data_IF_759632525221
#
_entry.id   IF_759632525221
#
_cell.length_a   1.000
_cell.length_b   1.000
_cell.length_c   1.000
_cell.angle_alpha   90.00
_cell.angle_beta   90.00
_cell.angle_gamma   90.00
#
_symmetry.space_group_name_H-M   'P 1'
#
loop_
_entity.id
_entity.type
_entity.pdbx_description
1 polymer ?
#
# COMPACT_ATOMS: atom_id res chain seq x y z
N UNK A 1 -3.65 -43.59 61.31
CA UNK A 1 -4.73 -43.48 60.44
C UNK A 1 -5.06 -42.04 60.30
N UNK A 2 -5.39 -41.08 59.22
CA UNK A 2 -5.85 -40.19 58.80
C UNK A 2 -6.25 -38.55 59.57
N UNK A 3 -5.24 -37.85 59.40
CA UNK A 3 -5.36 -36.56 59.72
C UNK A 3 -6.41 -35.59 59.12
N UNK A 4 -6.77 -35.15 60.51
CA UNK A 4 -7.87 -34.19 60.68
C UNK A 4 -7.48 -32.95 59.55
N UNK A 5 -8.25 -32.86 58.36
CA UNK A 5 -7.66 -31.96 57.56
C UNK A 5 -8.93 -30.57 57.71
N UNK A 6 -8.16 -29.43 58.52
CA UNK A 6 -8.31 -28.38 58.90
C UNK A 6 -8.57 -27.15 57.53
N UNK A 7 -10.14 -27.11 57.51
CA UNK A 7 -10.16 -26.22 56.72
C UNK A 7 -9.89 -25.14 57.31
N UNK A 8 -9.02 -24.09 56.72
CA UNK A 8 -8.69 -22.59 56.86
C UNK A 8 -8.10 -21.92 56.09
N UNK A 9 -8.79 -21.02 55.41
CA UNK A 9 -8.27 -20.11 55.08
C UNK A 9 -7.22 -19.38 53.78
N UNK A 10 -7.00 -19.74 52.97
CA UNK A 10 -6.61 -18.23 52.10
C UNK A 10 -7.29 -18.07 50.84
N UNK A 11 -8.61 -16.80 50.83
CA UNK A 11 -8.49 -15.78 49.46
C UNK A 11 -7.31 -15.49 49.53
N UNK A 12 -6.38 -15.63 48.16
CA UNK A 12 -5.91 -14.96 47.39
C UNK A 12 -6.19 -14.52 45.97
N UNK A 13 -6.58 -13.36 45.87
CA UNK A 13 -6.54 -12.27 45.06
C UNK A 13 -5.24 -12.13 43.63
N UNK A 14 -5.10 -12.89 42.74
CA UNK A 14 -4.57 -12.19 41.86
C UNK A 14 -5.23 -11.69 40.34
N UNK A 15 -5.75 -10.62 40.77
CA UNK A 15 -6.07 -10.20 39.59
C UNK A 15 -5.00 -8.89 39.47
N UNK A 16 -4.22 -9.57 38.37
CA UNK A 16 -3.08 -8.86 37.41
C UNK A 16 -3.70 -8.15 36.73
N UNK A 17 -4.22 -6.52 36.68
CA UNK A 17 -4.06 -5.68 35.59
C UNK A 17 -2.87 -5.36 35.05
N UNK A 18 -3.09 -5.74 33.84
CA UNK A 18 -1.73 -5.59 33.34
C UNK A 18 -2.37 -5.71 31.54
N UNK A 19 -3.43 -5.54 31.19
CA UNK A 19 -3.33 -4.68 29.62
C UNK A 19 -2.85 -3.54 29.83
N UNK A 20 -1.36 -3.81 29.72
CA UNK A 20 -0.55 -2.53 29.29
C UNK A 20 -1.30 -2.20 27.96
N UNK A 21 -1.39 -1.17 27.51
CA UNK A 21 -1.60 -0.40 26.49
C UNK A 21 -0.04 -0.29 25.88
N UNK A 22 0.13 -1.73 24.85
CA UNK A 22 1.17 -1.58 23.73
C UNK A 22 0.74 -0.63 22.83
N UNK A 23 0.62 0.46 23.22
CA UNK A 23 0.83 1.90 22.08
C UNK A 23 2.45 1.37 21.29
N UNK A 24 2.39 0.44 20.84
CA UNK A 24 3.83 0.30 19.93
C UNK A 24 3.53 1.26 18.68
N UNK A 25 3.89 2.71 19.31
CA UNK A 25 4.43 3.70 18.53
C UNK A 25 6.12 3.51 17.64
N UNK A 26 6.31 2.07 17.91
CA UNK A 26 7.85 1.71 17.49
C UNK A 26 7.80 1.93 15.86
N UNK A 27 7.42 3.07 15.03
CA UNK A 27 7.33 3.63 13.95
C UNK A 27 9.27 4.07 14.31
N UNK A 28 9.75 3.81 13.35
CA UNK A 28 10.48 4.47 13.46
C UNK A 28 10.83 5.72 12.08
N UNK A 29 9.60 6.15 12.08
CA UNK A 29 9.13 7.36 11.66
C UNK A 29 9.91 8.08 12.11
N UNK A 30 10.90 9.55 11.68
CA UNK A 30 10.81 10.47 12.60
C UNK A 30 9.87 10.92 13.18
N UNK A 31 9.89 11.55 14.47
CA UNK A 31 8.76 12.55 15.00
C UNK A 31 8.32 13.72 14.43
N UNK A 32 8.91 13.83 13.24
CA UNK A 32 8.98 15.42 13.02
C UNK A 32 8.17 15.37 11.60
N UNK A 33 8.12 14.45 11.39
CA UNK A 33 7.25 13.94 10.02
C UNK A 33 5.87 14.28 9.78
N UNK A 34 5.13 15.06 10.03
CA UNK A 34 3.65 15.59 9.95
C UNK A 34 3.23 15.44 8.67
N UNK A 35 3.41 15.90 7.93
CA UNK A 35 3.60 16.67 6.25
C UNK A 35 3.95 15.91 5.43
N UNK A 36 3.67 15.22 4.13
CA UNK A 36 3.82 15.26 3.11
C UNK A 36 3.78 16.12 1.57
N UNK A 37 4.37 16.05 0.61
CA UNK A 37 4.72 17.03 -0.10
C UNK A 37 4.40 15.58 -1.37
N UNK A 38 3.42 15.52 -2.03
CA UNK A 38 3.34 14.64 -3.14
C UNK A 38 3.21 15.24 -4.73
N UNK A 39 5.01 15.46 -5.41
CA UNK A 39 4.58 15.99 -6.84
C UNK A 39 3.59 14.79 -7.73
N UNK A 40 3.37 15.23 -8.59
CA UNK A 40 3.16 14.58 -9.92
C UNK A 40 4.03 13.62 -10.30
N UNK A 41 3.83 11.93 -9.99
CA UNK A 41 4.89 11.19 -10.76
C UNK A 41 5.58 11.64 -11.74
N UNK A 42 6.88 11.10 -12.40
CA UNK A 42 7.58 10.60 -13.29
C UNK A 42 7.04 9.76 -14.63
N UNK A 43 6.67 10.18 -16.10
CA UNK A 43 5.89 8.85 -16.63
C UNK A 43 7.01 8.43 -17.69
N UNK A 44 7.89 7.56 -17.53
CA UNK A 44 8.97 6.41 -18.47
C UNK A 44 7.95 5.54 -19.38
N UNK A 45 6.10 5.22 -18.79
CA UNK A 45 6.21 4.24 -19.86
C UNK A 45 4.89 5.52 -21.16
N UNK A 46 4.18 4.49 -21.88
CA UNK A 46 4.06 5.16 -23.11
C UNK A 46 2.59 4.88 -23.04
N UNK A 47 1.71 5.00 -21.53
CA UNK A 47 0.65 5.04 -21.41
C UNK A 47 0.26 5.99 -20.69
N UNK A 48 -0.84 7.31 -21.74
CA UNK A 48 -1.38 8.57 -21.21
C UNK A 48 -1.53 9.13 -19.77
N UNK A 49 -1.42 10.09 -19.12
CA UNK A 49 -2.25 10.10 -17.90
C UNK A 49 -2.13 9.50 -16.83
N UNK A 50 -1.25 8.38 -16.96
CA UNK A 50 -1.04 6.63 -15.86
C UNK A 50 -0.55 7.69 -14.47
N UNK A 51 0.69 8.55 -14.70
CA UNK A 51 1.37 9.11 -13.62
C UNK A 51 0.19 9.61 -12.89
N UNK A 52 -0.53 10.78 -13.62
CA UNK A 52 -1.45 12.08 -12.69
C UNK A 52 -2.59 11.20 -11.40
N UNK A 53 -2.67 10.05 -13.11
CA UNK A 53 -3.83 8.68 -11.94
C UNK A 53 -3.25 8.16 -10.89
N UNK A 54 -2.25 7.50 -11.08
CA UNK A 54 -1.51 7.07 -10.19
C UNK A 54 -1.31 8.34 -8.69
N UNK A 55 -0.73 9.16 -9.10
CA UNK A 55 -0.44 10.78 -7.85
C UNK A 55 -1.77 11.24 -7.40
N UNK A 56 -2.71 11.05 -8.04
CA UNK A 56 -4.51 11.35 -7.55
C UNK A 56 -4.63 10.39 -6.66
N UNK A 57 -5.02 9.13 -7.37
CA UNK A 57 -5.01 7.89 -5.99
C UNK A 57 -4.13 8.06 -4.81
N UNK A 58 -2.82 8.21 -4.84
CA UNK A 58 -1.77 7.97 -4.00
C UNK A 58 -2.34 9.10 -2.79
N UNK A 59 -2.54 10.77 -3.17
CA UNK A 59 -2.77 11.19 -2.80
C UNK A 59 -4.51 10.78 -1.55
N UNK A 60 -5.19 10.16 -2.41
CA UNK A 60 -6.68 9.89 -2.03
C UNK A 60 -6.30 9.14 -0.80
N UNK A 61 -5.67 8.28 -0.94
CA UNK A 61 -5.09 6.98 0.17
C UNK A 61 -4.67 7.55 0.99
N UNK A 62 -3.54 8.41 0.92
CA UNK A 62 -2.98 9.08 2.42
C UNK A 62 -3.70 9.93 2.98
N UNK A 63 -4.58 10.65 2.04
CA UNK A 63 -5.83 11.71 2.97
C UNK A 63 -6.41 10.32 3.77
N UNK A 64 -7.02 9.34 3.08
CA UNK A 64 -8.63 8.26 3.30
C UNK A 64 -7.79 7.49 4.58
N UNK A 65 -6.40 7.24 4.98
CA UNK A 65 -6.24 6.48 6.22
C UNK A 65 -5.34 7.25 6.95
N UNK A 66 -5.68 8.76 6.74
CA UNK A 66 -4.94 9.80 7.63
C UNK A 66 -3.68 9.56 7.91
N UNK A 67 -2.50 8.87 6.74
CA UNK A 67 -1.38 8.54 7.05
C UNK A 67 -0.42 9.92 7.29
N UNK A 68 -0.46 10.89 6.61
CA UNK A 68 -0.08 12.10 6.69
C UNK A 68 -0.76 13.39 6.30
N UNK A 69 -0.69 14.87 6.53
CA UNK A 69 -1.52 15.82 6.11
C UNK A 69 -0.46 15.94 4.44
N UNK A 70 -1.49 16.54 3.70
CA UNK A 70 -0.61 17.29 2.60
C UNK A 70 -0.05 18.48 2.73
N UNK A 71 0.86 18.91 2.00
CA UNK A 71 1.34 20.04 2.19
C UNK A 71 1.39 19.98 0.33
N UNK A 72 1.19 21.51 0.01
CA UNK A 72 1.27 22.14 -1.30
C UNK A 72 2.64 22.05 -2.08
N UNK A 73 3.58 22.63 -1.31
CA UNK A 73 5.26 23.05 -1.13
C UNK A 73 5.89 22.67 0.34
N UNK A 74 6.88 21.93 0.26
CA UNK A 74 7.63 22.11 1.63
C UNK A 74 6.94 21.26 2.64
N UNK A 75 6.44 20.11 2.06
CA UNK A 75 6.39 19.30 3.16
C UNK A 75 7.63 18.68 4.31
N UNK A 76 7.11 17.90 5.75
CA UNK A 76 8.32 17.91 6.53
C UNK A 76 9.04 16.48 5.75
N UNK A 77 8.12 15.75 4.68
CA UNK A 77 8.96 14.81 3.66
C UNK A 77 8.69 15.29 2.61
N UNK A 78 9.04 14.06 1.26
CA UNK A 78 8.34 14.16 -0.19
C UNK A 78 8.67 12.71 -0.71
N UNK A 79 6.99 12.44 -1.18
CA UNK A 79 7.40 11.21 -1.86
C UNK A 79 7.19 11.92 -3.56
N UNK A 80 8.30 11.12 -4.09
CA UNK A 80 8.61 11.02 -5.67
C UNK A 80 8.35 9.80 -6.37
N UNK A 81 7.69 9.42 -7.44
CA UNK A 81 8.23 8.21 -7.90
C UNK A 81 8.37 8.46 -9.33
N UNK A 82 8.21 7.44 -10.39
CA UNK A 82 8.09 7.17 -11.76
C UNK A 82 7.60 5.93 -11.88
N UNK A 83 6.51 6.00 -13.27
CA UNK A 83 5.96 4.97 -13.89
C UNK A 83 7.09 4.33 -14.20
N UNK A 84 7.58 3.07 -14.45
CA UNK A 84 8.33 2.49 -15.09
C UNK A 84 7.76 1.87 -16.52
N UNK A 85 6.47 1.00 -16.16
CA UNK A 85 5.90 -0.15 -17.05
C UNK A 85 4.42 -0.03 -16.90
N UNK A 86 3.72 0.20 -18.19
CA UNK A 86 2.61 -0.09 -18.08
C UNK A 86 2.18 -1.12 -19.04
N UNK A 87 1.48 -2.53 -18.76
CA UNK A 87 1.39 -3.58 -19.99
C UNK A 87 0.10 -3.99 -20.04
N UNK A 88 -0.55 -4.60 -20.73
CA UNK A 88 -2.27 -4.83 -20.83
C UNK A 88 -2.16 -6.12 -21.84
N UNK A 89 -2.68 -6.99 -21.04
CA UNK A 89 -2.29 -8.60 -21.76
C UNK A 89 -3.09 -9.42 -21.84
N UNK A 90 -3.26 -10.44 -22.86
CA UNK A 90 -3.90 -11.93 -22.34
C UNK A 90 -3.47 -12.52 -20.61
N UNK A 91 -4.76 -12.60 -20.31
CA UNK A 91 -4.21 -13.42 -19.00
C UNK A 91 -4.96 -15.17 -19.02
N UNK A 92 -6.30 -14.64 -19.09
CA UNK A 92 -7.09 -16.18 -19.26
C UNK A 92 -7.51 -16.32 -20.92
N UNK A 93 -7.29 -17.68 -21.48
CA UNK A 93 -7.83 -18.00 -22.73
C UNK A 93 -9.61 -18.97 -22.29
N UNK A 94 -10.85 -18.39 -22.71
CA UNK A 94 -11.64 -18.99 -23.39
C UNK A 94 -11.14 -20.46 -23.90
N UNK A 95 -11.90 -21.46 -23.51
CA UNK A 95 -11.95 -23.12 -23.91
C UNK A 95 -12.43 -23.33 -25.01
N UNK A 96 -12.23 -22.07 -26.07
CA UNK A 96 -12.96 -22.46 -27.57
C UNK A 96 -12.42 -22.85 -28.44
N UNK A 97 -12.93 -24.43 -28.78
CA UNK A 97 -11.63 -24.94 -29.54
C UNK A 97 -11.47 -24.88 -31.39
N UNK A 98 -12.13 -23.31 -31.45
CA UNK A 98 -11.60 -22.77 -32.77
C UNK A 98 -10.39 -22.13 -33.40
N UNK A 99 -9.56 -22.05 -34.29
CA UNK A 99 -8.16 -22.00 -34.25
C UNK A 99 -7.88 -20.36 -34.00
N UNK A 100 -8.65 -19.65 -33.27
CA UNK A 100 -8.68 -18.07 -33.07
C UNK A 100 -8.97 -17.97 -31.20
N UNK A 101 -7.37 -17.77 -30.93
CA UNK A 101 -7.67 -17.60 -29.27
C UNK A 101 -8.74 -16.66 -28.72
N UNK A 102 -9.56 -17.10 -28.25
CA UNK A 102 -10.35 -16.06 -27.73
C UNK A 102 -10.15 -15.79 -26.32
N UNK A 103 -9.47 -14.70 -26.04
CA UNK A 103 -9.76 -14.52 -24.89
C UNK A 103 -10.37 -14.17 -23.80
N UNK A 104 -10.76 -14.79 -22.58
CA UNK A 104 -11.38 -14.39 -21.58
C UNK A 104 -11.33 -12.86 -20.53
N UNK A 105 -9.61 -12.82 -20.21
CA UNK A 105 -9.49 -12.09 -18.82
C UNK A 105 -8.09 -11.74 -19.71
N UNK A 106 -8.22 -10.29 -19.35
CA UNK A 106 -6.73 -9.29 -19.94
C UNK A 106 -6.57 -8.95 -18.27
N UNK A 107 -4.73 -9.15 -17.82
CA UNK A 107 -4.42 -8.24 -17.43
C UNK A 107 -3.65 -7.27 -17.31
N UNK A 108 -4.17 -5.91 -16.63
CA UNK A 108 -3.50 -4.68 -16.69
C UNK A 108 -2.24 -4.72 -15.60
N UNK A 109 -1.22 -4.77 -16.12
CA UNK A 109 0.00 -4.39 -15.09
C UNK A 109 0.97 -2.78 -15.47
N UNK A 110 1.15 -2.34 -13.81
CA UNK A 110 1.92 -0.79 -13.61
C UNK A 110 3.04 -1.56 -12.91
N UNK A 111 4.38 -0.92 -13.13
CA UNK A 111 5.73 -1.05 -12.23
C UNK A 111 5.50 0.32 -12.03
N UNK A 112 6.11 0.73 -10.66
CA UNK A 112 6.02 1.80 -9.97
C UNK A 112 7.77 1.87 -9.18
N UNK A 113 8.25 3.12 -9.33
CA UNK A 113 9.53 3.26 -8.45
C UNK A 113 9.06 4.34 -7.82
N UNK A 114 9.56 4.42 -6.19
CA UNK A 114 8.87 5.26 -5.36
C UNK A 114 10.31 5.54 -4.15
N UNK A 115 9.99 7.09 -4.21
CA UNK A 115 11.25 7.32 -3.01
C UNK A 115 10.27 8.52 -1.91
N UNK A 116 10.72 8.04 -0.60
CA UNK A 116 9.85 8.35 0.33
C UNK A 116 11.66 9.33 1.16
N UNK A 117 11.08 10.76 1.03
CA UNK A 117 12.47 11.47 1.47
C UNK A 117 12.43 12.40 2.66
N UNK A 118 12.82 12.15 3.67
CA UNK A 118 13.13 13.05 4.81
C UNK A 118 13.48 14.55 4.22
N UNK A 119 12.76 15.52 4.21
CA UNK A 119 13.31 16.96 3.89
C UNK A 119 14.27 17.62 4.53
N UNK A 120 14.07 17.15 6.53
CA UNK A 120 14.28 18.36 7.55
C UNK A 120 16.21 17.55 7.44
N UNK A 121 16.32 16.06 7.15
CA UNK A 121 16.94 14.69 7.57
C UNK A 121 18.11 15.10 6.41
N UNK A 122 17.62 14.88 5.22
CA UNK A 122 17.64 14.76 3.82
C UNK A 122 18.37 13.07 3.61
N UNK A 123 17.34 11.86 3.93
CA UNK A 123 17.95 11.27 4.23
C UNK A 123 16.48 10.49 3.77
N UNK A 124 16.58 9.40 2.61
CA UNK A 124 15.81 8.28 2.31
C UNK A 124 15.41 7.47 3.21
N UNK A 125 14.13 7.32 3.44
CA UNK A 125 13.35 6.59 4.26
C UNK A 125 12.65 5.42 3.67
N UNK A 126 12.88 5.58 2.85
CA UNK A 126 12.27 4.22 1.38
C UNK A 126 12.42 4.70 0.31
N UNK A 127 13.78 3.60 -0.53
CA UNK A 127 13.70 3.28 -1.77
C UNK A 127 13.01 2.39 -1.99
N UNK A 128 11.97 1.79 -3.42
CA UNK A 128 11.67 0.86 -4.12
C UNK A 128 10.96 0.79 -5.34
N UNK A 129 11.03 -0.34 -5.84
CA UNK A 129 10.18 -0.89 -6.81
C UNK A 129 8.71 -1.36 -6.76
N UNK A 130 7.38 -1.37 -6.86
CA UNK A 130 6.56 -2.18 -6.56
C UNK A 130 5.87 -2.41 -8.25
N UNK A 131 4.95 -3.74 -8.14
CA UNK A 131 4.00 -3.99 -9.03
C UNK A 131 2.76 -4.14 -8.87
N UNK A 132 1.41 -3.48 -9.12
CA UNK A 132 0.34 -3.58 -9.32
C UNK A 132 -0.29 -3.89 -10.45
N UNK A 133 -1.40 -4.99 -9.85
CA UNK A 133 -2.10 -5.33 -11.20
C UNK A 133 -3.78 -5.68 -10.85
N UNK A 134 -4.31 -5.91 -12.49
CA UNK A 134 -5.85 -5.29 -12.84
C UNK A 134 -6.31 -6.39 -13.92
N UNK A 135 -6.74 -7.24 -13.40
CA UNK A 135 -7.84 -8.21 -13.70
C UNK A 135 -8.78 -7.91 -14.26
N UNK A 136 -9.19 -7.79 -15.56
CA UNK A 136 -10.37 -7.57 -16.05
C UNK A 136 -11.22 -8.84 -17.13
N UNK A 137 -12.53 -9.25 -17.14
CA UNK A 137 -13.05 -9.98 -18.12
C UNK A 137 -13.30 -8.98 -19.26
N UNK A 138 -12.71 -9.29 -20.49
CA UNK A 138 -12.86 -8.46 -21.70
C UNK A 138 -14.37 -8.80 -22.15
N UNK A 139 -15.03 -9.65 -22.13
CA UNK A 139 -16.12 -10.13 -22.38
C UNK A 139 -17.55 -9.07 -21.76
N UNK A 140 -17.22 -8.96 -20.70
CA UNK A 140 -18.43 -8.01 -19.34
C UNK A 140 -17.66 -6.57 -18.87
N UNK A 141 -16.17 -6.50 -18.85
CA UNK A 141 -15.31 -5.42 -18.70
C UNK A 141 -15.02 -4.67 -19.66
N UNK A 142 -14.39 -3.01 -19.07
CA UNK A 142 -13.41 -2.55 -19.75
C UNK A 142 -12.20 -2.69 -19.08
N UNK A 143 -11.26 -2.34 -20.45
CA UNK A 143 -9.88 -1.95 -20.01
C UNK A 143 -9.76 -1.10 -18.72
N UNK A 144 -10.64 0.04 -18.99
CA UNK A 144 -10.46 0.81 -17.79
C UNK A 144 -11.10 0.14 -16.62
N UNK A 145 -11.52 -0.57 -16.39
CA UNK A 145 -11.91 -1.56 -15.06
C UNK A 145 -10.47 -2.30 -14.39
N UNK A 146 -9.81 -2.89 -15.61
CA UNK A 146 -8.63 -3.02 -15.53
C UNK A 146 -7.57 -2.32 -15.13
N UNK A 147 -7.55 -1.21 -15.44
CA UNK A 147 -6.48 0.14 -14.83
C UNK A 147 -6.84 0.67 -14.19
N UNK A 148 -7.96 0.42 -13.75
CA UNK A 148 -8.64 1.18 -12.06
C UNK A 148 -7.88 0.03 -11.02
N UNK A 149 -8.43 -1.16 -11.18
CA UNK A 149 -7.13 -2.20 -10.31
C UNK A 149 -6.27 -1.93 -9.90
N UNK A 150 -5.33 -1.92 -11.04
CA UNK A 150 -4.12 -1.87 -11.45
C UNK A 150 -3.59 -0.92 -10.57
N UNK A 151 -3.76 0.56 -10.59
CA UNK A 151 -3.78 1.67 -10.15
C UNK A 151 -4.49 1.43 -8.88
N UNK A 152 -5.03 1.01 -8.07
CA UNK A 152 -5.33 0.90 -6.54
C UNK A 152 -4.13 0.01 -6.12
N UNK A 153 -4.46 -1.06 -6.88
CA UNK A 153 -2.89 -1.86 -5.90
C UNK A 153 -1.91 -1.73 -5.88
N UNK A 154 -1.14 -0.86 -7.27
CA UNK A 154 0.00 -0.14 -7.13
C UNK A 154 0.35 0.46 -6.16
N UNK A 155 -0.67 1.60 -5.79
CA UNK A 155 -0.93 2.61 -5.13
C UNK A 155 -0.65 1.80 -3.01
N UNK A 156 -1.56 0.55 -3.18
CA UNK A 156 -1.62 -0.30 -2.05
C UNK A 156 -0.38 -0.52 -1.80
N UNK A 157 0.72 -0.95 -2.76
CA UNK A 157 1.83 -1.57 -2.71
C UNK A 157 2.94 -0.94 -2.04
N UNK A 158 3.19 0.12 -2.77
CA UNK A 158 3.82 1.20 -2.48
C UNK A 158 3.30 1.36 -1.15
N UNK A 159 2.08 2.08 -0.54
CA UNK A 159 2.17 2.47 0.86
C UNK A 159 2.62 1.65 1.56
N UNK A 160 2.27 0.07 1.49
CA UNK A 160 2.54 -0.93 2.56
C UNK A 160 4.29 -1.03 2.31
N UNK A 161 4.44 -0.90 1.32
CA UNK A 161 6.08 -1.52 1.19
C UNK A 161 6.98 -0.33 2.12
N UNK A 162 6.60 1.11 1.66
CA UNK A 162 7.19 2.58 2.76
C UNK A 162 7.13 1.80 3.85
N UNK A 163 5.76 1.68 4.50
CA UNK A 163 5.07 1.70 6.00
C UNK A 163 6.47 0.44 6.01
N UNK A 164 6.48 -0.51 6.00
CA UNK A 164 7.35 -1.43 6.30
C UNK A 164 8.64 -1.32 6.54
N UNK A 165 9.22 -0.23 5.44
CA UNK A 165 10.57 0.37 5.85
C UNK A 165 11.13 0.87 6.93
N UNK A 166 10.05 1.44 7.53
CA UNK A 166 10.00 2.35 8.85
C UNK A 166 9.31 1.79 10.28
#
# INVERSE_FOLDING_TARGET
>A
MTRIFAVALTLFFFVIPGCGIYSFKNTSLPSHIKTVDIPVMSNLSLEPDIADEITRELNREVLSKNLFKISSEKGDATIIGKITNYENTPYIYGASGTKQADVDQYIVRITADMEFIDNKEDKSLFEGSVRGEGIYNFKTESEQTGREKAIKDVVQRLLESSMQSW
#
